data_IF_311189986444
#
_entry.id   IF_311189986444
#
_cell.length_a   1.000
_cell.length_b   1.000
_cell.length_c   1.000
_cell.angle_alpha   90.00
_cell.angle_beta   90.00
_cell.angle_gamma   90.00
#
_symmetry.space_group_name_H-M   'P 1'
#
loop_
_entity.id
_entity.type
_entity.pdbx_description
1 polymer ?
#
# COMPACT_ATOMS: atom_id res chain seq x y z
N UNK A 1 14.99 11.34 9.05
CA UNK A 1 13.97 10.31 8.91
C UNK A 1 14.32 10.03 7.13
N UNK A 2 14.16 10.55 6.33
CA UNK A 2 13.93 10.56 4.67
C UNK A 2 15.05 10.04 3.88
N UNK A 3 16.82 10.86 4.25
CA UNK A 3 17.52 10.57 4.19
C UNK A 3 17.77 9.49 4.50
N UNK A 4 17.81 8.12 5.16
CA UNK A 4 17.94 7.12 5.69
C UNK A 4 17.09 5.98 4.51
N UNK A 5 16.20 6.20 4.25
CA UNK A 5 15.58 5.54 2.96
C UNK A 5 16.66 6.01 1.78
N UNK A 6 17.09 6.64 1.43
CA UNK A 6 17.52 7.16 0.12
C UNK A 6 19.20 6.57 0.23
N UNK A 7 19.66 6.44 1.86
CA UNK A 7 20.91 5.76 1.98
C UNK A 7 20.50 3.91 1.19
N UNK A 8 19.77 3.69 1.40
CA UNK A 8 19.71 2.56 1.85
C UNK A 8 19.17 2.12 -0.02
N UNK A 9 18.40 2.79 -0.15
CA UNK A 9 18.42 2.77 -1.86
C UNK A 9 19.80 2.98 -2.95
N UNK A 10 20.64 4.23 -2.39
CA UNK A 10 21.63 3.78 -3.08
C UNK A 10 22.96 2.79 -2.71
N UNK A 11 23.17 2.21 -1.65
CA UNK A 11 23.49 1.21 -1.44
C UNK A 11 23.08 -0.27 -2.16
N UNK A 12 22.26 -0.40 -2.40
CA UNK A 12 21.51 -1.64 -2.98
C UNK A 12 21.83 -1.44 -4.41
N UNK A 13 22.09 -0.12 -5.16
CA UNK A 13 22.51 0.10 -6.21
C UNK A 13 23.93 -0.12 -6.56
N UNK A 14 24.55 0.10 -5.73
CA UNK A 14 26.20 0.12 -5.47
C UNK A 14 26.94 -1.32 -5.63
N UNK A 15 26.09 -2.42 -5.41
CA UNK A 15 26.31 -3.90 -5.34
C UNK A 15 26.60 -4.27 -6.57
N UNK A 16 27.28 -5.63 -6.59
CA UNK A 16 27.26 -5.99 -8.40
C UNK A 16 26.03 -6.54 -8.52
N UNK A 17 25.23 -7.26 -7.95
CA UNK A 17 24.15 -8.13 -8.08
C UNK A 17 22.59 -7.31 -7.06
N UNK A 18 21.41 -8.03 -7.76
CA UNK A 18 20.25 -7.78 -7.03
C UNK A 18 20.48 -8.45 -5.69
N UNK A 19 20.96 -9.76 -5.86
CA UNK A 19 21.09 -10.66 -5.00
C UNK A 19 21.92 -10.71 -3.81
N UNK A 20 22.96 -9.81 -4.01
CA UNK A 20 24.36 -9.43 -3.43
C UNK A 20 23.83 -8.28 -2.57
N UNK A 21 23.27 -7.15 -3.03
CA UNK A 21 22.80 -6.04 -2.43
C UNK A 21 21.93 -6.83 -1.56
N UNK A 22 20.69 -7.28 -1.60
CA UNK A 22 19.49 -7.64 -0.84
C UNK A 22 20.44 -8.26 0.56
N UNK A 23 21.49 -9.33 0.08
CA UNK A 23 21.91 -10.02 1.24
C UNK A 23 22.59 -8.90 1.92
N UNK A 24 23.30 -7.92 1.51
CA UNK A 24 24.38 -6.90 2.40
C UNK A 24 23.13 -5.96 3.25
N UNK A 25 21.61 -6.11 2.35
CA UNK A 25 20.79 -5.51 3.21
C UNK A 25 20.55 -6.03 4.55
N UNK A 26 19.83 -7.44 4.31
CA UNK A 26 19.76 -8.53 5.45
C UNK A 26 20.59 -9.16 6.25
N UNK A 27 21.82 -8.95 6.21
CA UNK A 27 22.63 -9.16 6.89
C UNK A 27 23.68 -7.42 7.26
N UNK A 28 23.33 -6.99 7.88
CA UNK A 28 23.71 -5.90 7.99
C UNK A 28 24.61 -5.48 9.59
N UNK A 29 25.59 -5.62 9.66
CA UNK A 29 26.59 -5.55 10.51
C UNK A 29 27.53 -4.34 11.22
N UNK A 30 27.15 -3.24 9.96
CA UNK A 30 27.48 -1.90 10.45
C UNK A 30 27.10 -0.93 11.15
N UNK A 31 25.81 -1.41 10.85
CA UNK A 31 24.68 -0.45 11.48
C UNK A 31 24.96 -0.36 13.37
N UNK A 32 24.69 -1.74 13.90
CA UNK A 32 24.99 -1.76 15.15
C UNK A 32 26.15 -2.31 15.64
N UNK A 33 27.32 -2.19 16.11
CA UNK A 33 28.63 -2.83 16.23
C UNK A 33 28.52 -4.02 17.07
N UNK A 34 27.73 -4.25 16.93
CA UNK A 34 27.63 -6.17 17.80
C UNK A 34 26.24 -7.22 17.36
N UNK A 35 25.43 -6.49 16.77
CA UNK A 35 24.78 -7.61 15.82
C UNK A 35 24.25 -7.18 14.52
N UNK A 36 24.11 -8.89 13.58
CA UNK A 36 23.65 -8.67 12.49
C UNK A 36 22.03 -8.60 12.29
N UNK A 37 21.41 -7.51 11.82
CA UNK A 37 20.42 -7.27 11.95
C UNK A 37 19.81 -6.87 10.21
N UNK A 38 18.59 -7.70 10.36
CA UNK A 38 17.88 -7.74 8.97
C UNK A 38 17.14 -6.22 8.48
N UNK A 39 17.87 -5.29 8.23
CA UNK A 39 17.79 -4.32 7.97
C UNK A 39 16.26 -4.02 6.89
N UNK A 40 16.02 -4.55 6.28
CA UNK A 40 15.15 -4.66 5.15
C UNK A 40 13.61 -4.73 6.30
N UNK A 41 13.52 -6.08 6.41
CA UNK A 41 12.12 -6.28 8.07
C UNK A 41 12.15 -5.32 9.02
N UNK A 42 12.98 -4.28 9.41
CA UNK A 42 13.27 -3.78 10.40
C UNK A 42 12.51 -2.10 10.44
N UNK A 43 13.02 -1.34 9.11
CA UNK A 43 12.73 -0.48 8.79
C UNK A 43 12.03 -0.19 7.39
N UNK A 44 10.82 -1.80 7.26
CA UNK A 44 9.88 -1.80 5.95
C UNK A 44 10.70 -0.98 4.59
N UNK A 45 12.13 -1.63 4.34
CA UNK A 45 12.51 -0.95 3.01
C UNK A 45 12.26 -1.84 1.69
N UNK A 46 11.25 -2.36 1.91
CA UNK A 46 10.59 -2.68 0.80
C UNK A 46 9.89 -2.07 -0.04
N UNK A 47 9.97 -1.06 -0.25
CA UNK A 47 9.75 0.02 -1.48
C UNK A 47 11.14 0.65 -2.31
N UNK A 48 11.89 0.56 -1.43
CA UNK A 48 13.53 1.17 -1.85
C UNK A 48 14.13 -0.45 -2.48
N UNK A 49 13.83 -1.16 -2.22
CA UNK A 49 14.18 -3.14 -2.67
C UNK A 49 13.37 -2.57 -3.96
N UNK A 50 12.02 -2.52 -4.06
CA UNK A 50 11.24 -2.48 -4.91
C UNK A 50 11.76 -1.73 -6.59
N UNK A 51 12.28 -0.29 -6.35
CA UNK A 51 12.38 0.59 -6.57
C UNK A 51 13.76 0.51 -6.60
N UNK A 52 14.94 -0.07 -6.26
CA UNK A 52 16.25 -0.18 -7.02
C UNK A 52 15.99 -1.78 -8.13
N UNK A 53 15.01 -2.58 -7.58
CA UNK A 53 15.20 -3.53 -8.88
C UNK A 53 14.38 -2.95 -10.25
N UNK A 54 13.51 -2.33 -10.01
CA UNK A 54 13.29 -1.83 -11.20
C UNK A 54 13.96 -0.86 -11.82
N UNK A 55 14.90 0.21 -11.06
CA UNK A 55 15.79 1.30 -11.89
C UNK A 55 16.61 -0.05 -12.43
N UNK A 56 17.31 -0.97 -11.61
CA UNK A 56 18.07 -2.04 -12.94
C UNK A 56 17.76 -3.02 -13.54
N UNK A 57 16.59 -3.13 -13.90
CA UNK A 57 15.99 -4.30 -14.92
C UNK A 57 15.09 -3.16 -15.99
N UNK A 58 15.36 -2.14 -15.70
CA UNK A 58 14.25 -0.77 -16.53
C UNK A 58 15.94 -0.35 -17.66
N UNK A 59 17.35 -1.08 -17.13
CA UNK A 59 18.34 -0.06 -17.61
C UNK A 59 18.42 1.57 -17.34
N UNK A 60 17.71 1.95 -16.64
CA UNK A 60 17.47 3.65 -16.39
C UNK A 60 19.03 3.82 -16.05
N UNK A 61 19.86 3.13 -15.53
CA UNK A 61 21.35 3.56 -15.21
C UNK A 61 22.17 4.53 -16.56
N UNK A 62 21.82 4.11 -17.44
CA UNK A 62 22.67 5.09 -18.95
C UNK A 62 22.21 6.47 -18.90
N UNK A 63 20.74 6.53 -18.63
CA UNK A 63 19.61 7.53 -18.87
C UNK A 63 19.24 8.87 -17.85
N UNK A 64 19.11 8.42 -16.60
CA UNK A 64 18.58 9.05 -15.38
C UNK A 64 19.47 8.49 -13.93
N UNK A 65 19.91 9.66 -13.41
CA UNK A 65 20.10 9.90 -12.36
C UNK A 65 19.53 8.92 -10.86
N UNK A 66 19.63 7.95 -10.09
CA UNK A 66 18.82 7.38 -9.68
C UNK A 66 18.36 8.17 -8.55
N UNK A 67 18.80 9.42 -8.20
CA UNK A 67 17.57 10.18 -7.75
C UNK A 67 16.42 10.53 -8.11
N UNK A 68 16.50 11.30 -8.97
CA UNK A 68 15.54 11.59 -10.59
C UNK A 68 14.62 10.54 -10.58
N UNK A 69 15.23 9.22 -10.61
CA UNK A 69 14.26 7.79 -11.41
C UNK A 69 13.48 7.32 -9.75
N UNK A 70 13.93 7.91 -8.76
CA UNK A 70 13.19 7.54 -7.31
C UNK A 70 12.09 8.65 -7.06
N UNK A 71 12.33 9.94 -6.98
CA UNK A 71 11.27 10.60 -7.15
C UNK A 71 10.49 10.90 -8.27
N UNK A 72 11.01 10.07 -9.65
CA UNK A 72 9.39 10.09 -10.64
C UNK A 72 9.28 9.04 -10.13
N UNK A 73 9.29 8.01 -9.54
CA UNK A 73 8.33 6.82 -8.99
C UNK A 73 7.35 7.47 -8.03
N UNK A 74 8.06 8.15 -7.15
CA UNK A 74 6.82 8.51 -6.01
C UNK A 74 5.95 9.93 -6.44
N UNK A 75 6.41 11.01 -7.70
CA UNK A 75 5.32 11.51 -8.33
C UNK A 75 4.68 10.81 -9.12
N UNK A 76 5.13 9.81 -9.84
CA UNK A 76 4.02 9.01 -10.44
C UNK A 76 2.93 8.21 -9.96
N UNK A 77 3.39 7.63 -8.45
CA UNK A 77 2.59 7.45 -7.64
C UNK A 77 1.43 8.63 -7.11
N UNK A 78 2.06 9.66 -6.98
CA UNK A 78 0.99 10.71 -6.53
C UNK A 78 0.16 10.89 -7.52
N UNK A 79 0.43 11.07 -9.31
CA UNK A 79 -0.53 11.00 -10.17
C UNK A 79 -1.54 9.73 -9.33
N UNK A 80 -1.23 8.55 -9.95
CA UNK A 80 -2.32 7.59 -9.83
C UNK A 80 -3.05 8.18 -8.10
N UNK A 81 -2.69 8.73 -6.63
CA UNK A 81 -3.29 8.48 -6.07
C UNK A 81 -4.54 9.96 -6.37
N UNK A 82 -4.28 11.31 -6.61
CA UNK A 82 -4.79 11.92 -7.38
C UNK A 82 -6.04 11.63 -7.98
N UNK A 83 -5.94 10.62 -9.60
CA UNK A 83 -6.53 10.00 -9.93
C UNK A 83 -7.99 9.36 -9.58
N UNK A 84 -7.47 7.94 -8.98
CA UNK A 84 -7.71 7.49 -7.82
C UNK A 84 -8.95 8.22 -6.77
N UNK A 85 -8.80 9.31 -6.09
CA UNK A 85 -9.64 10.22 -5.85
C UNK A 85 -10.67 10.61 -6.56
N UNK A 86 -10.33 11.07 -8.03
CA UNK A 86 -11.48 11.60 -8.72
C UNK A 86 -12.37 11.12 -9.47
N UNK A 87 -11.93 9.38 -9.45
CA UNK A 87 -12.56 8.41 -10.02
C UNK A 87 -13.45 7.94 -8.59
N UNK A 88 -13.36 7.88 -7.86
CA UNK A 88 -13.73 7.64 -5.85
C UNK A 88 -14.96 8.32 -6.45
N UNK A 89 -15.05 9.70 -6.12
CA UNK A 89 -16.00 11.25 -6.05
C UNK A 89 -16.62 11.52 -7.24
N UNK A 90 -16.52 10.93 -8.32
CA UNK A 90 -17.43 11.06 -9.78
C UNK A 90 -17.96 9.78 -9.36
N UNK A 91 -17.65 8.50 -9.24
CA UNK A 91 -18.12 7.36 -9.11
C UNK A 91 -19.46 7.38 -7.91
N UNK A 92 -19.55 8.23 -6.43
CA UNK A 92 -19.57 8.26 -5.22
C UNK A 92 -21.34 9.45 -5.86
N UNK A 93 -20.44 10.71 -6.55
CA UNK A 93 -21.36 11.85 -7.11
C UNK A 93 -22.52 11.49 -8.02
N UNK A 94 -22.31 10.40 -8.87
CA UNK A 94 -22.53 10.51 -9.91
C UNK A 94 -22.53 11.45 -11.32
N UNK A 95 -21.60 12.11 -10.65
CA UNK A 95 -21.24 13.59 -12.00
C UNK A 95 -19.20 13.55 -12.16
N UNK A 96 -18.67 14.21 -13.45
CA UNK A 96 -17.51 14.47 -13.30
C UNK A 96 -16.83 15.23 -12.32
N UNK A 97 -18.02 16.41 -12.84
CA UNK A 97 -17.55 17.81 -11.82
C UNK A 97 -17.29 17.76 -10.12
N UNK A 98 -17.91 16.89 -9.44
CA UNK A 98 -17.44 16.16 -8.30
C UNK A 98 -15.88 15.73 -8.20
N UNK A 99 -15.53 14.81 -9.13
CA UNK A 99 -13.97 14.69 -9.22
C UNK A 99 -13.45 15.74 -9.60
N UNK A 100 -13.75 16.43 -10.33
CA UNK A 100 -12.98 17.52 -10.67
C UNK A 100 -13.05 18.81 -9.41
N UNK A 101 -13.88 18.99 -8.65
CA UNK A 101 -13.94 19.35 -7.17
C UNK A 101 -12.77 19.01 -6.14
N UNK A 102 -13.21 17.95 -6.05
CA UNK A 102 -12.53 17.09 -5.26
C UNK A 102 -10.33 17.09 -5.36
N UNK A 103 -10.19 16.89 -7.19
CA UNK A 103 -9.08 17.53 -7.36
C UNK A 103 -8.69 19.03 -6.85
N UNK A 104 -9.27 20.07 -7.19
CA UNK A 104 -9.45 21.23 -6.97
C UNK A 104 -9.25 21.61 -5.52
N UNK A 105 -9.80 21.01 -4.77
CA UNK A 105 -9.60 20.54 -3.30
C UNK A 105 -8.37 20.02 -2.61
N UNK A 106 -8.07 19.33 -3.51
CA UNK A 106 -6.62 18.54 -3.27
C UNK A 106 -5.25 19.42 -3.09
N UNK A 107 -5.63 20.08 -4.18
CA UNK A 107 -4.62 21.00 -4.62
C UNK A 107 -4.89 22.41 -3.75
N UNK A 108 -5.13 22.44 -3.91
CA UNK A 108 -5.28 23.42 -2.93
C UNK A 108 -4.66 23.34 -1.19
N UNK A 109 -5.13 22.38 -0.66
CA UNK A 109 -4.95 21.40 0.48
C UNK A 109 -3.94 20.71 0.37
N UNK A 110 -2.80 20.63 -0.76
CA UNK A 110 -1.59 20.02 -1.16
C UNK A 110 -0.82 19.74 -0.01
N UNK A 111 -0.10 20.37 0.82
CA UNK A 111 0.75 20.72 2.18
C UNK A 111 0.22 20.22 3.35
N UNK A 112 -1.33 19.83 3.44
CA UNK A 112 -1.92 18.94 4.31
C UNK A 112 -1.95 17.92 4.27
N UNK A 113 -2.69 17.66 2.87
CA UNK A 113 -2.81 16.10 2.13
C UNK A 113 -1.77 14.98 2.23
N UNK A 114 -0.47 15.87 1.84
CA UNK A 114 0.66 15.12 1.28
C UNK A 114 2.01 15.87 1.44
N UNK A 115 3.06 14.93 2.11
CA UNK A 115 4.36 15.85 2.40
C UNK A 115 5.25 15.19 1.93
N UNK A 116 5.13 14.75 0.50
CA UNK A 116 5.62 14.56 -0.90
C UNK A 116 6.66 15.64 -0.56
N UNK A 117 6.71 16.85 -0.93
CA UNK A 117 7.55 18.09 -0.94
C UNK A 117 8.51 18.25 -0.01
N UNK A 118 8.32 17.92 1.78
CA UNK A 118 9.03 18.15 2.51
C UNK A 118 9.95 16.51 3.05
N UNK A 119 9.20 15.38 2.53
CA UNK A 119 9.81 14.33 2.92
C UNK A 119 9.48 12.80 1.60
N UNK A 120 9.70 13.59 0.47
CA UNK A 120 10.06 12.49 -0.58
C UNK A 120 9.55 11.18 -0.11
N UNK A 121 10.60 10.11 0.64
CA UNK A 121 10.93 8.92 0.76
C UNK A 121 10.02 8.35 1.81
N UNK A 122 9.03 9.37 2.29
CA UNK A 122 8.27 8.66 3.36
C UNK A 122 6.91 7.76 3.02
N UNK A 123 6.96 6.47 3.92
CA UNK A 123 5.97 5.35 3.53
C UNK A 123 4.71 5.87 3.13
N UNK A 124 4.46 6.94 4.08
CA UNK A 124 2.78 6.99 3.70
C UNK A 124 2.72 7.78 1.92
N UNK A 125 3.45 8.44 1.02
CA UNK A 125 3.86 8.66 -0.13
C UNK A 125 4.00 7.56 -1.02
N UNK A 126 4.80 6.44 -0.66
CA UNK A 126 4.44 5.09 -1.15
C UNK A 126 2.99 4.77 -0.97
N UNK A 127 2.45 4.79 0.37
CA UNK A 127 1.28 3.69 0.55
C UNK A 127 0.03 4.52 0.41
N UNK A 128 -0.17 5.52 0.49
CA UNK A 128 -1.44 6.06 0.27
C UNK A 128 -2.42 5.54 -0.77
N UNK A 129 -1.47 6.06 -2.20
CA UNK A 129 -1.65 5.91 -3.39
C UNK A 129 -2.18 4.34 -3.40
N UNK A 130 -1.65 3.41 -3.12
CA UNK A 130 -2.44 2.03 -3.77
C UNK A 130 -3.32 1.83 -2.19
N UNK A 131 -3.76 2.87 -1.17
CA UNK A 131 -5.53 2.92 -0.51
C UNK A 131 -6.32 3.35 -1.34
N UNK A 132 -5.52 4.43 -1.95
CA UNK A 132 -6.91 5.56 -2.61
C UNK A 132 -7.29 4.95 -3.79
N UNK A 133 -6.62 4.03 -4.44
CA UNK A 133 -6.98 3.20 -5.49
C UNK A 133 -7.56 1.95 -4.87
N UNK A 134 -7.98 0.97 -4.09
CA UNK A 134 -8.25 0.02 -3.11
C UNK A 134 -9.60 0.98 -2.97
N UNK A 135 -9.50 1.67 -2.49
CA UNK A 135 -10.99 2.82 -1.90
C UNK A 135 -11.91 2.71 -3.15
N UNK A 136 -11.22 3.12 -4.33
CA UNK A 136 -12.52 3.63 -5.97
C UNK A 136 -12.26 1.83 -6.44
N UNK A 137 -11.51 1.12 -6.26
CA UNK A 137 -11.91 -0.50 -6.60
C UNK A 137 -13.44 -1.10 -5.94
N UNK A 138 -12.72 -0.85 -4.41
CA UNK A 138 -14.06 -1.00 -3.59
C UNK A 138 -15.58 -0.23 -3.56
N UNK A 139 -15.21 1.16 -4.04
CA UNK A 139 -16.23 2.08 -4.01
C UNK A 139 -17.23 1.41 -5.71
N UNK A 140 -16.22 0.98 -6.83
CA UNK A 140 -16.61 0.16 -7.90
C UNK A 140 -17.24 -1.16 -7.45
N UNK A 141 -17.05 -1.83 -6.66
CA UNK A 141 -17.36 -3.33 -6.73
C UNK A 141 -19.24 -3.20 -5.90
N UNK A 142 -18.69 -2.03 -4.94
CA UNK A 142 -20.57 -2.15 -4.37
C UNK A 142 -21.53 -1.02 -5.19
N UNK A 143 -21.13 -0.99 -6.30
CA UNK A 143 -21.98 -0.48 -7.58
C UNK A 143 -23.39 -1.25 -7.98
N UNK A 144 -24.42 -0.96 -7.75
CA UNK A 144 -25.32 -2.14 -8.23
C UNK A 144 -25.35 -2.76 -9.54
N UNK A 145 -24.60 -1.69 -10.64
CA UNK A 145 -25.17 -2.34 -11.94
C UNK A 145 -24.20 -2.95 -12.80
N UNK A 146 -23.26 -3.23 -12.10
CA UNK A 146 -21.60 -4.13 -12.96
C UNK A 146 -21.96 -5.16 -13.68
N UNK A 147 -21.21 -4.87 -15.03
CA UNK A 147 -20.83 -6.44 -15.39
C UNK A 147 -19.92 -7.42 -14.85
N UNK A 148 -19.93 -8.46 -15.12
CA UNK A 148 -19.10 -9.61 -14.23
C UNK A 148 -18.15 -9.41 -14.69
N UNK A 149 -17.53 -8.94 -15.91
CA UNK A 149 -16.25 -9.02 -16.00
C UNK A 149 -15.49 -7.61 -15.17
N UNK A 150 -16.25 -6.60 -14.85
CA UNK A 150 -16.09 -5.22 -14.37
C UNK A 150 -16.02 -5.50 -12.40
N UNK A 151 -16.73 -6.31 -12.63
CA UNK A 151 -16.75 -6.68 -10.85
C UNK A 151 -15.26 -7.83 -10.60
N UNK A 152 -15.05 -9.04 -11.04
CA UNK A 152 -14.07 -9.78 -11.91
C UNK A 152 -12.60 -8.74 -11.01
N UNK A 153 -12.30 -7.43 -12.00
CA UNK A 153 -11.55 -6.23 -12.45
C UNK A 153 -11.23 -5.72 -11.13
N UNK A 154 -12.74 -5.53 -10.40
CA UNK A 154 -12.65 -4.50 -9.17
C UNK A 154 -12.07 -5.46 -8.17
N UNK A 155 -12.80 -6.68 -7.99
CA UNK A 155 -12.40 -7.68 -6.75
C UNK A 155 -10.64 -7.50 -6.68
N UNK A 156 -10.16 -7.89 -8.55
CA UNK A 156 -8.31 -7.83 -8.59
C UNK A 156 -7.52 -7.06 -7.78
N UNK A 157 -8.27 -6.03 -8.83
CA UNK A 157 -7.89 -4.19 -8.07
C UNK A 157 -7.56 -4.11 -6.69
N UNK A 158 -8.96 -4.57 -5.96
CA UNK A 158 -8.86 -4.30 -4.85
C UNK A 158 -7.61 -5.09 -3.97
N UNK A 159 -7.81 -6.53 -4.24
CA UNK A 159 -6.88 -7.77 -3.76
C UNK A 159 -5.52 -6.78 -3.85
N UNK A 160 -5.04 -6.77 -4.86
CA UNK A 160 -3.66 -6.22 -5.52
C UNK A 160 -3.40 -4.89 -4.44
N UNK A 161 -4.08 -3.85 -4.70
CA UNK A 161 -3.91 -2.80 -3.58
C UNK A 161 -3.85 -2.51 -2.45
N UNK A 162 -4.78 -3.58 -2.16
CA UNK A 162 -4.56 -4.15 -0.54
C UNK A 162 -3.27 -4.80 0.04
N UNK A 163 -2.61 -5.69 -1.09
CA UNK A 163 -1.69 -6.38 -0.90
C UNK A 163 -0.37 -5.09 -0.72
N UNK A 164 -0.42 -4.28 -1.90
CA UNK A 164 0.59 -3.35 -1.65
C UNK A 164 0.33 -2.51 -0.90
N UNK A 165 -0.70 -2.19 -0.48
CA UNK A 165 -0.80 -0.98 1.04
C UNK A 165 -0.10 -2.14 2.08
N UNK A 166 0.02 -2.89 2.56
CA UNK A 166 -0.08 -4.29 3.66
C UNK A 166 1.50 -3.65 3.54
N UNK A 167 2.15 -4.30 2.41
CA UNK A 167 3.68 -4.14 2.12
C UNK A 167 4.56 -2.89 2.50
N UNK A 168 3.85 -2.20 1.92
CA UNK A 168 4.69 -0.54 1.76
C UNK A 168 4.35 0.13 3.16
N UNK A 169 3.56 -0.10 3.73
CA UNK A 169 3.85 0.94 5.37
C UNK A 169 3.31 -0.39 6.52
N UNK A 170 4.11 -0.06 7.32
CA UNK A 170 3.66 -0.64 8.73
C UNK A 170 2.35 -0.88 9.09
N UNK A 171 2.17 0.37 9.38
CA UNK A 171 0.61 0.57 10.20
C UNK A 171 -0.92 0.30 9.03
N UNK A 172 -0.18 0.01 8.09
CA UNK A 172 -0.99 -0.36 7.04
C UNK A 172 -2.84 -1.19 7.67
N UNK A 173 -2.33 -2.51 8.18
CA UNK A 173 -3.24 -2.96 8.76
C UNK A 173 -4.62 -2.20 9.97
N UNK A 174 -3.81 -1.11 10.30
CA UNK A 174 -4.79 -0.20 11.47
C UNK A 174 -5.42 0.71 10.72
N UNK A 175 -5.33 1.14 9.45
CA UNK A 175 -6.14 1.97 8.65
C UNK A 175 -7.41 0.79 7.69
N UNK A 176 -6.87 -0.24 7.27
CA UNK A 176 -7.89 -1.16 6.82
C UNK A 176 -8.54 -1.51 7.96
N UNK A 177 -8.25 -2.23 9.34
CA UNK A 177 -9.53 -1.76 10.40
C UNK A 177 -10.33 -0.87 10.53
N UNK A 178 -9.90 0.20 10.24
CA UNK A 178 -11.18 1.72 10.40
C UNK A 178 -12.11 1.83 9.10
N UNK A 179 -11.45 1.22 8.21
CA UNK A 179 -12.37 1.46 7.36
C UNK A 179 -13.52 -0.57 6.82
N UNK A 180 -12.83 -1.01 7.78
CA UNK A 180 -13.85 -1.99 8.02
C UNK A 180 -14.69 -1.72 8.91
N UNK A 181 -14.38 -0.94 10.21
CA UNK A 181 -15.28 -0.87 10.85
C UNK A 181 -16.64 0.11 10.14
N UNK A 182 -15.74 1.48 9.45
CA UNK A 182 -16.93 2.45 8.87
C UNK A 182 -18.14 1.82 7.83
N UNK A 183 -17.81 0.35 7.59
CA UNK A 183 -18.38 -0.47 6.30
C UNK A 183 -19.40 -0.78 6.83
N UNK A 184 -18.79 -1.17 7.91
CA UNK A 184 -19.83 -2.34 8.86
C UNK A 184 -20.88 -1.35 9.49
N UNK A 185 -20.39 -0.19 9.84
CA UNK A 185 -21.20 0.86 10.73
C UNK A 185 -22.64 1.40 9.55
N UNK A 186 -21.78 1.77 8.06
CA UNK A 186 -22.71 1.79 7.07
C UNK A 186 -23.92 1.07 6.77
N UNK A 187 -23.42 0.02 7.06
CA UNK A 187 -24.52 -1.40 6.86
C UNK A 187 -25.62 -1.70 7.62
N UNK A 188 -24.82 -1.42 9.01
CA UNK A 188 -25.55 -1.12 10.04
C UNK A 188 -27.00 -0.29 10.15
N UNK A 189 -26.44 1.22 9.51
CA UNK A 189 -27.31 2.02 8.68
C UNK A 189 -28.38 1.69 7.80
N UNK A 190 -28.32 0.58 7.14
CA UNK A 190 -28.82 0.41 5.77
C UNK A 190 -28.67 1.22 4.51
N UNK A 191 -27.43 2.14 5.13
CA UNK A 191 -27.18 3.50 4.34
C UNK A 191 -26.59 2.67 2.88
N UNK A 192 -25.58 1.46 2.55
CA UNK A 192 -25.56 0.87 1.77
C UNK A 192 -26.76 0.35 0.90
N UNK A 193 -27.33 0.76 -0.25
CA UNK A 193 -27.80 0.45 -1.13
C UNK A 193 -28.00 -1.05 -1.50
N UNK A 194 -27.77 -1.93 -0.92
CA UNK A 194 -28.15 -3.11 -0.95
C UNK A 194 -29.26 -3.52 -1.49
N UNK A 195 -29.45 -3.99 -2.50
CA UNK A 195 -30.17 -4.66 -3.40
C UNK A 195 -29.62 -5.82 -4.23
N UNK A 196 -28.70 -5.85 -3.75
CA UNK A 196 -28.04 -7.94 -4.03
C UNK A 196 -28.85 -8.13 -2.90
N UNK A 197 -30.52 -8.39 -3.37
CA UNK A 197 -31.26 -8.85 -1.63
C UNK A 197 -30.98 -10.31 -1.57
N UNK A 198 -30.52 -11.39 -2.32
CA UNK A 198 -30.18 -12.39 -1.92
C UNK A 198 -28.72 -12.76 -0.71
N UNK A 199 -28.49 -11.74 -0.49
CA UNK A 199 -27.47 -11.88 0.76
C UNK A 199 -28.01 -11.48 1.70
N UNK A 200 -29.33 -10.47 1.67
CA UNK A 200 -29.96 -9.68 3.11
C UNK A 200 -30.66 -10.64 4.10
N UNK A 201 -30.44 -12.03 3.76
CA UNK A 201 -31.16 -12.95 4.95
C UNK A 201 -30.35 -13.57 6.04
N UNK A 202 -28.86 -12.79 6.38
CA UNK A 202 -28.83 -13.10 7.40
C UNK A 202 -28.67 -12.43 8.40
N UNK A 203 -29.20 -12.95 9.47
CA UNK A 203 -29.28 -12.40 10.80
C UNK A 203 -28.10 -11.52 11.10
N UNK A 204 -28.07 -10.15 11.66
CA UNK A 204 -27.28 -9.34 12.38
C UNK A 204 -25.75 -9.78 13.18
N UNK A 205 -26.32 -11.19 13.36
CA UNK A 205 -24.94 -11.78 14.35
C UNK A 205 -24.26 -12.65 12.97
N UNK A 206 -24.27 -12.88 11.80
CA UNK A 206 -23.85 -13.69 11.00
C UNK A 206 -22.63 -12.16 9.85
N UNK A 207 -23.62 -10.93 10.18
CA UNK A 207 -22.68 -9.82 9.84
C UNK A 207 -21.52 -9.30 10.72
N UNK A 208 -21.70 -9.55 11.93
CA UNK A 208 -20.71 -9.28 12.74
C UNK A 208 -19.77 -10.77 12.84
N UNK A 209 -19.74 -11.69 12.54
CA UNK A 209 -19.36 -12.79 12.27
C UNK A 209 -18.01 -13.20 11.40
N UNK A 210 -18.95 -12.39 10.21
CA UNK A 210 -18.18 -11.91 9.22
C UNK A 210 -17.26 -11.03 9.04
N UNK A 211 -17.36 -9.79 9.82
CA UNK A 211 -16.50 -8.51 10.26
C UNK A 211 -14.93 -9.61 11.20
N UNK A 212 -15.98 -10.47 12.12
CA UNK A 212 -14.41 -10.89 12.58
C UNK A 212 -13.74 -11.95 12.38
N UNK A 213 -14.90 -12.54 11.11
CA UNK A 213 -13.88 -13.44 10.42
C UNK A 213 -13.01 -12.76 9.48
N UNK A 214 -13.54 -11.54 8.99
CA UNK A 214 -12.16 -10.86 7.90
C UNK A 214 -11.15 -10.17 8.68
N UNK A 215 -11.56 -9.30 9.99
CA UNK A 215 -10.61 -9.18 11.15
C UNK A 215 -9.54 -10.09 11.10
N UNK A 216 -9.89 -11.90 12.07
CA UNK A 216 -8.88 -12.53 12.22
C UNK A 216 -8.34 -12.93 10.65
N UNK A 217 -8.97 -13.04 9.50
CA UNK A 217 -8.25 -13.59 8.11
C UNK A 217 -7.01 -12.22 8.04
N UNK A 218 -7.01 -10.56 8.03
CA UNK A 218 -6.72 -9.65 7.28
C UNK A 218 -5.16 -9.93 8.78
N UNK A 219 -5.82 -9.96 10.80
CA UNK A 219 -4.43 -10.14 10.92
C UNK A 219 -3.58 -11.44 10.75
N UNK A 220 -4.34 -12.09 11.10
CA UNK A 220 -3.36 -13.62 10.52
C UNK A 220 -2.77 -13.70 9.15
N UNK A 221 -3.21 -12.99 8.01
CA UNK A 221 -2.32 -12.96 6.87
C UNK A 221 -1.48 -11.74 7.15
N UNK A 222 -1.61 -10.91 7.60
CA UNK A 222 -0.34 -9.95 8.06
C UNK A 222 0.72 -10.32 9.05
N UNK A 223 -0.14 -11.07 9.99
CA UNK A 223 0.81 -11.76 11.05
C UNK A 223 1.87 -12.99 10.47
N UNK A 224 1.18 -14.07 9.30
CA UNK A 224 1.69 -15.13 8.43
C UNK A 224 2.87 -14.41 7.68
N UNK A 225 2.55 -13.34 7.20
CA UNK A 225 3.36 -13.10 6.09
C UNK A 225 4.73 -12.22 7.00
N UNK A 226 4.65 -11.77 7.87
CA UNK A 226 5.53 -11.20 9.03
C UNK A 226 6.35 -12.41 9.55
N UNK A 227 5.66 -13.06 9.63
CA UNK A 227 6.43 -14.42 10.49
C UNK A 227 7.49 -15.49 9.30
N UNK A 228 6.51 -15.47 8.27
CA UNK A 228 6.77 -16.48 6.66
C UNK A 228 8.11 -15.50 6.30
N UNK A 229 8.16 -14.56 6.02
CA UNK A 229 9.33 -12.98 5.64
C UNK A 229 10.43 -13.23 6.92
N UNK A 230 10.18 -13.51 8.49
CA UNK A 230 11.03 -13.83 9.08
C UNK A 230 11.68 -15.68 8.91
N UNK A 231 10.75 -16.43 8.90
CA UNK A 231 11.06 -17.56 8.63
C UNK A 231 11.86 -18.01 7.24
N UNK A 232 11.52 -17.56 6.28
CA UNK A 232 12.56 -17.46 4.69
C UNK A 232 13.61 -17.16 4.93
N UNK A 233 14.03 -16.57 6.18
CA UNK A 233 15.54 -15.70 6.39
C UNK A 233 16.13 -15.87 7.53
N UNK A 234 17.23 -17.51 7.66
CA UNK A 234 17.73 -17.78 8.72
C UNK A 234 18.39 -16.77 9.64
N UNK A 235 17.83 -16.59 10.89
CA UNK A 235 18.61 -16.06 11.17
C UNK A 235 19.97 -16.84 11.34
N UNK A 236 21.14 -16.56 11.30
CA UNK A 236 22.52 -17.79 12.02
C UNK A 236 23.14 -16.39 13.17
N UNK A 237 21.94 -17.43 14.36
CA UNK A 237 22.43 -17.18 15.47
C UNK A 237 23.67 -17.16 15.61
N UNK A 238 25.03 -16.56 15.41
CA UNK A 238 25.98 -16.51 16.02
C UNK A 238 26.17 -16.54 17.79
N UNK A 239 26.03 -17.58 17.96
CA UNK A 239 26.55 -18.26 19.51
C UNK A 239 27.92 -18.17 19.40
N UNK A 240 28.66 -17.27 19.68
CA UNK A 240 29.68 -16.70 20.13
C UNK A 240 30.28 -16.04 21.73
#
# INVERSE_FOLDING_TARGET
DSGLYYYYYKKMLQAGSIQEGLFELMHDNKTLSMRTLNSVQQIHLYPEVFASILYRVTGSQEVIDPVYFYIGIIFGLQAVYVTALYITSWMLSGTWMAGMLTVVWYIINRTDTTRVEYAIPLRENWALPYFALEVAALTSYLKININSTMEMFSYLLMSASTFAFIMMWEISHYVLFVQAISLFLVDCLDLVQTRKQNLKNGHFVVRLMKLLLHFYLVFTVALTLNLVIKKMIPEEENEH
#
